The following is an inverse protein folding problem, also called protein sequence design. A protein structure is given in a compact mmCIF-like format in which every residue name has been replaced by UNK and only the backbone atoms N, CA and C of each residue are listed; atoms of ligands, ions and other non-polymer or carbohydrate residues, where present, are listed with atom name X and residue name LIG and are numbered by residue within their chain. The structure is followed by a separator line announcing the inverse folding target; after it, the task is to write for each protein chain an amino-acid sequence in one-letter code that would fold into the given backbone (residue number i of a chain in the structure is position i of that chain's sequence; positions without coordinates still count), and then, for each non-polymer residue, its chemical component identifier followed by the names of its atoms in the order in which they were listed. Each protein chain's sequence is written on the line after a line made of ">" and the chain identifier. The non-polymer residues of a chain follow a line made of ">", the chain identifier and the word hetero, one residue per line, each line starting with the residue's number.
data_IF_215314143991
#
_entry.id   IF_215314143991
#
_cell.length_a   1.000
_cell.length_b   1.000
_cell.length_c   1.000
_cell.angle_alpha   90.00
_cell.angle_beta   90.00
_cell.angle_gamma   90.00
#
_symmetry.space_group_name_H-M   'P 1'
#
loop_
_entity.id
_entity.type
_entity.pdbx_description
1 polymer ?
#
# COMPACT_ATOMS: atom_id res chain seq x y z
N UNK A 1 -29.26 39.49 -14.60
CA UNK A 1 -27.55 38.96 -14.84
C UNK A 1 -27.69 38.49 -16.68
N UNK A 2 -27.55 39.11 -17.52
CA UNK A 2 -27.67 38.82 -18.78
C UNK A 2 -26.09 38.07 -19.36
N UNK A 3 -26.48 36.64 -19.43
CA UNK A 3 -25.14 35.75 -19.42
C UNK A 3 -24.89 36.12 -21.43
N UNK A 4 -23.81 36.21 -21.89
CA UNK A 4 -23.75 37.13 -22.98
C UNK A 4 -22.89 35.65 -23.45
N UNK A 5 -22.63 35.15 -25.13
CA UNK A 5 -22.71 33.76 -25.86
C UNK A 5 -21.31 34.01 -26.00
N UNK A 6 -20.13 35.01 -25.39
CA UNK A 6 -18.53 35.19 -25.29
C UNK A 6 -18.56 33.71 -23.67
N UNK A 7 -18.93 34.42 -22.90
CA UNK A 7 -18.93 33.67 -21.84
C UNK A 7 -19.27 32.17 -21.42
N UNK A 8 -20.67 32.25 -22.60
CA UNK A 8 -21.00 30.50 -22.53
C UNK A 8 -19.25 29.64 -23.53
N UNK A 9 -18.73 30.63 -24.16
CA UNK A 9 -18.09 30.04 -24.73
C UNK A 9 -16.30 29.65 -24.08
N UNK A 10 -16.22 30.46 -23.45
CA UNK A 10 -15.57 30.80 -21.97
C UNK A 10 -15.66 29.18 -20.97
N UNK A 11 -16.61 29.29 -20.75
CA UNK A 11 -17.22 28.13 -19.81
C UNK A 11 -17.08 26.78 -20.31
N UNK A 12 -17.24 26.65 -21.38
CA UNK A 12 -17.42 25.01 -22.30
C UNK A 12 -15.95 24.70 -22.32
N UNK A 13 -15.21 25.62 -22.80
CA UNK A 13 -13.55 25.34 -22.82
C UNK A 13 -12.91 25.19 -21.76
N UNK A 14 -13.09 25.90 -20.85
CA UNK A 14 -12.68 25.46 -19.21
C UNK A 14 -13.18 23.81 -18.90
N UNK A 15 -14.29 24.06 -19.16
CA UNK A 15 -15.12 22.22 -18.70
C UNK A 15 -13.90 21.23 -19.27
N UNK A 16 -14.02 21.17 -20.46
CA UNK A 16 -13.28 20.51 -21.38
C UNK A 16 -12.05 20.17 -20.90
N UNK A 17 -11.01 21.47 -20.72
CA UNK A 17 -9.26 21.31 -20.15
C UNK A 17 -9.37 20.60 -18.88
N UNK A 18 -10.27 20.63 -17.83
CA UNK A 18 -10.67 20.27 -16.60
C UNK A 18 -11.25 18.40 -16.68
N UNK A 19 -11.56 18.60 -17.24
CA UNK A 19 -12.18 16.48 -18.19
C UNK A 19 -10.80 16.22 -18.35
N UNK A 20 -10.59 16.48 -19.10
CA UNK A 20 -8.68 16.33 -19.47
C UNK A 20 -8.18 15.80 -18.44
N UNK A 21 -7.84 16.84 -17.60
CA UNK A 21 -6.69 16.70 -16.57
C UNK A 21 -7.06 15.62 -15.54
N UNK A 22 -8.35 16.04 -15.28
CA UNK A 22 -8.97 14.45 -14.16
C UNK A 22 -8.10 13.01 -14.98
N UNK A 23 -8.64 12.42 -16.02
CA UNK A 23 -8.38 11.55 -16.30
C UNK A 23 -6.94 11.27 -16.97
N UNK A 24 -6.21 12.25 -16.65
CA UNK A 24 -4.57 11.82 -16.86
C UNK A 24 -3.91 11.48 -15.43
N UNK A 25 -4.53 12.04 -14.57
CA UNK A 25 -4.11 11.59 -13.22
C UNK A 25 -4.84 10.23 -12.77
N UNK A 26 -5.57 9.31 -13.21
CA UNK A 26 -5.95 8.12 -12.57
C UNK A 26 -5.36 6.86 -13.54
N UNK A 27 -4.90 7.45 -14.61
CA UNK A 27 -4.04 6.24 -15.45
C UNK A 27 -2.65 6.41 -14.74
N UNK A 28 -1.83 6.96 -14.30
CA UNK A 28 -0.72 6.76 -13.68
C UNK A 28 -0.64 5.64 -13.01
N UNK A 29 -0.20 4.58 -13.72
CA UNK A 29 0.39 3.27 -12.81
C UNK A 29 1.28 3.60 -12.07
N UNK A 30 1.35 3.17 -10.60
CA UNK A 30 2.18 3.97 -9.46
C UNK A 30 3.65 2.49 -10.11
N UNK A 31 5.06 3.43 -10.35
CA UNK A 31 5.97 2.41 -10.80
C UNK A 31 6.13 1.26 -9.68
N UNK A 32 6.25 0.18 -10.24
CA UNK A 32 6.73 -0.76 -8.95
C UNK A 32 8.12 -0.66 -8.52
N UNK A 33 8.36 -1.16 -7.15
CA UNK A 33 9.08 -0.43 -6.21
C UNK A 33 10.09 -1.77 -6.74
N UNK A 34 11.61 -1.47 -6.16
CA UNK A 34 12.24 -2.47 -6.40
C UNK A 34 12.61 -3.88 -5.72
N UNK A 35 12.57 -3.46 -4.48
CA UNK A 35 12.14 -4.01 -3.50
C UNK A 35 10.62 -3.71 -2.31
N UNK A 36 11.07 -4.43 -1.06
CA UNK A 36 9.61 -4.44 -0.21
C UNK A 36 10.74 -4.93 0.95
N UNK A 37 10.32 -3.94 2.16
CA UNK A 37 10.76 -4.95 3.57
C UNK A 37 9.83 -5.45 4.23
N UNK A 38 9.92 -6.42 4.98
CA UNK A 38 9.16 -7.33 5.81
C UNK A 38 9.71 -7.71 7.11
N UNK A 39 9.07 -7.98 7.98
CA UNK A 39 9.81 -8.92 9.36
C UNK A 39 9.49 -10.23 9.05
N UNK A 40 10.52 -11.23 9.83
CA UNK A 40 10.68 -12.13 10.27
C UNK A 40 11.45 -12.40 10.65
N UNK A 41 11.39 -13.84 11.52
CA UNK A 41 12.69 -14.05 12.53
C UNK A 41 12.93 -15.68 12.52
N UNK A 42 14.23 -16.20 12.72
CA UNK A 42 14.46 -17.51 12.43
C UNK A 42 13.64 -18.38 12.09
N UNK A 43 13.13 -19.35 11.78
CA UNK A 43 12.59 -20.71 11.07
C UNK A 43 11.57 -20.15 10.49
N UNK A 44 10.64 -19.07 10.72
CA UNK A 44 9.52 -18.29 9.31
C UNK A 44 10.17 -17.56 8.66
N UNK A 45 11.47 -16.77 8.66
CA UNK A 45 11.82 -16.40 7.47
C UNK A 45 12.05 -17.61 6.31
N UNK A 46 12.56 -18.71 7.16
CA UNK A 46 12.92 -20.43 5.59
C UNK A 46 11.33 -20.35 5.07
N UNK A 47 10.45 -20.72 6.27
CA UNK A 47 9.14 -20.94 5.00
C UNK A 47 8.51 -20.07 5.11
N UNK A 48 8.56 -18.70 4.90
CA UNK A 48 8.22 -17.95 4.42
C UNK A 48 8.85 -17.37 2.79
N UNK A 49 9.88 -17.72 2.86
CA UNK A 49 10.59 -17.80 1.63
C UNK A 49 10.17 -18.53 0.80
N UNK A 50 10.07 -19.87 1.01
CA UNK A 50 9.93 -20.95 0.14
C UNK A 50 8.21 -21.27 0.18
N UNK A 51 7.20 -20.51 0.61
CA UNK A 51 5.91 -20.84 0.50
C UNK A 51 5.45 -19.50 0.01
N UNK A 52 5.75 -18.28 0.14
CA UNK A 52 5.41 -17.18 -0.84
C UNK A 52 6.76 -16.12 -1.22
N UNK A 53 7.89 -15.72 -0.95
CA UNK A 53 8.44 -14.44 -1.37
C UNK A 53 9.51 -14.84 -2.60
N UNK A 54 10.16 -16.49 -2.38
CA UNK A 54 10.46 -16.49 -3.94
C UNK A 54 9.59 -16.60 -4.99
N UNK A 55 8.57 -17.19 -4.56
CA UNK A 55 7.48 -16.60 -5.77
C UNK A 55 7.14 -15.52 -6.47
N UNK A 56 6.74 -14.55 -5.37
CA UNK A 56 6.79 -13.65 -5.41
C UNK A 56 7.66 -12.40 -6.10
N UNK A 57 8.88 -13.05 -5.45
CA UNK A 57 9.88 -12.03 -6.05
C UNK A 57 10.31 -12.31 -8.14
N UNK A 58 10.56 -13.66 -7.84
CA UNK A 58 10.62 -14.50 -9.50
C UNK A 58 9.04 -13.74 -10.53
N UNK A 59 7.96 -13.72 -10.06
CA UNK A 59 6.53 -13.36 -10.94
C UNK A 59 6.67 -12.02 -11.26
N UNK A 60 7.24 -10.90 -9.91
CA UNK A 60 6.96 -9.63 -10.37
C UNK A 60 8.58 -8.82 -10.15
N UNK A 61 9.51 -9.53 -9.86
CA UNK A 61 10.97 -8.92 -9.95
C UNK A 61 10.78 -7.70 -8.61
N UNK A 62 10.27 -7.99 -7.87
CA UNK A 62 9.95 -7.04 -6.83
C UNK A 62 11.09 -7.75 -5.36
N UNK A 63 12.38 -7.35 -5.19
CA UNK A 63 12.98 -8.37 -3.59
C UNK A 63 12.23 -7.94 -2.32
N UNK A 64 12.64 -9.59 -1.74
CA UNK A 64 11.66 -9.14 -0.46
C UNK A 64 13.22 -8.95 0.91
N UNK A 65 12.90 -7.74 0.90
CA UNK A 65 14.47 -7.50 2.38
C UNK A 65 13.76 -8.01 3.46
N UNK A 66 14.11 -8.89 4.23
CA UNK A 66 13.94 -9.34 6.02
C UNK A 66 14.44 -8.41 6.70
N UNK A 67 13.91 -7.46 7.53
CA UNK A 67 13.93 -7.03 8.95
C UNK A 67 14.20 -7.25 9.87
N UNK A 68 15.18 -7.80 11.13
CA UNK A 68 14.94 -9.13 11.94
C UNK A 68 15.93 -8.38 13.31
N UNK A 69 15.64 -8.52 14.24
CA UNK A 69 14.47 -9.09 14.77
C UNK A 69 13.19 -8.24 14.66
N UNK A 70 12.10 -9.52 14.47
CA UNK A 70 10.73 -8.69 14.56
C UNK A 70 10.53 -7.98 16.02
N UNK A 71 10.24 -6.85 16.48
CA UNK A 71 10.08 -6.39 17.37
C UNK A 71 8.43 -5.27 17.62
N UNK A 72 7.50 -5.97 18.09
CA UNK A 72 6.30 -5.12 18.32
C UNK A 72 6.56 -3.54 18.36
N UNK A 73 7.37 -2.82 19.28
CA UNK A 73 7.74 -1.35 19.51
C UNK A 73 8.50 -0.83 18.66
N UNK A 74 9.27 -1.84 17.76
CA UNK A 74 9.65 -1.08 16.56
C UNK A 74 8.54 -0.73 14.89
N UNK A 75 7.37 -1.84 15.12
CA UNK A 75 6.64 -1.49 14.34
C UNK A 75 5.69 -0.12 14.78
N UNK A 76 5.35 -0.15 16.42
CA UNK A 76 4.93 0.79 16.86
C UNK A 76 5.42 2.37 16.36
N UNK A 77 6.59 2.68 17.09
CA UNK A 77 7.73 3.32 16.75
C UNK A 77 7.75 4.07 15.08
N UNK A 78 7.79 2.98 14.26
CA UNK A 78 7.62 3.31 12.82
C UNK A 78 6.60 4.06 12.53
N UNK A 79 5.05 3.56 12.65
CA UNK A 79 3.80 3.76 12.35
C UNK A 79 3.55 5.66 13.71
N UNK A 80 4.09 5.57 14.64
CA UNK A 80 3.69 6.71 15.79
C UNK A 80 4.59 8.02 14.83
N UNK A 81 5.55 7.61 14.25
CA UNK A 81 7.03 8.93 14.12
C UNK A 81 6.37 8.99 12.36
N UNK A 82 5.55 8.28 11.49
CA UNK A 82 5.40 8.32 10.84
C UNK A 82 6.28 7.97 8.99
N UNK A 83 7.25 7.38 9.60
CA UNK A 83 8.18 7.04 9.28
C UNK A 83 8.40 5.66 8.98
N UNK A 84 7.33 4.74 7.87
CA UNK A 84 6.67 3.56 7.89
C UNK A 84 7.86 2.75 6.82
N UNK A 85 8.76 2.35 7.49
CA UNK A 85 9.86 1.35 6.78
C UNK A 85 9.13 -0.07 5.98
N UNK A 86 8.59 -0.69 6.94
CA UNK A 86 7.96 -2.01 6.95
C UNK A 86 6.61 -2.00 5.62
N UNK A 87 6.88 -2.46 4.60
CA UNK A 87 5.16 -2.58 3.70
C UNK A 87 4.76 -4.28 3.62
N UNK A 88 4.78 -4.89 4.62
CA UNK A 88 4.36 -5.68 5.41
C UNK A 88 4.18 -6.11 6.83
N UNK A 89 4.17 -6.37 7.80
CA UNK A 89 4.18 -6.82 8.86
C UNK A 89 3.63 -8.23 9.51
N UNK A 90 4.23 -9.13 9.70
CA UNK A 90 3.87 -10.18 9.89
C UNK A 90 3.53 -10.14 11.60
N UNK A 91 2.40 -10.42 11.89
CA UNK A 91 2.00 -10.19 13.28
C UNK A 91 1.93 -11.94 13.93
N UNK A 92 2.22 -12.41 15.57
CA UNK A 92 1.62 -13.29 15.94
C UNK A 92 -0.07 -12.69 16.39
N UNK A 93 -0.85 -13.60 16.60
CA UNK A 93 -2.43 -13.17 16.75
C UNK A 93 -2.57 -12.01 18.18
N UNK A 94 -1.56 -12.23 18.66
CA UNK A 94 -1.71 -11.50 19.91
C UNK A 94 -1.39 -9.94 20.20
N UNK A 95 -0.07 -9.83 19.30
CA UNK A 95 0.37 -8.63 18.49
C UNK A 95 -0.82 -7.86 17.41
N UNK A 96 -1.10 -8.66 16.52
CA UNK A 96 -2.46 -8.42 15.53
C UNK A 96 -3.27 -7.31 16.28
N UNK A 97 -4.28 -8.67 17.55
CA UNK A 97 -4.83 -7.94 18.48
C UNK A 97 -4.66 -6.45 19.15
N UNK A 98 -3.49 -6.61 19.27
CA UNK A 98 -2.91 -5.27 20.01
C UNK A 98 -2.62 -4.03 18.96
N UNK A 99 -2.24 -4.32 17.77
CA UNK A 99 -2.02 -3.07 16.92
C UNK A 99 -3.46 -3.05 16.48
N UNK A 100 -4.12 -3.46 16.40
CA UNK A 100 -6.38 -3.33 16.22
C UNK A 100 -6.46 -2.38 16.78
N UNK A 101 -6.33 -2.81 18.32
CA UNK A 101 -6.85 -1.69 19.51
C UNK A 101 -6.28 -0.41 19.40
N UNK A 102 -4.52 -0.36 19.00
CA UNK A 102 -4.36 0.41 19.08
C UNK A 102 -4.21 1.44 17.51
N UNK A 103 -4.74 1.33 16.62
CA UNK A 103 -5.07 1.77 15.41
C UNK A 103 -3.55 1.75 14.84
N UNK A 104 -2.90 0.74 14.73
CA UNK A 104 -1.42 0.55 14.05
C UNK A 104 -1.62 0.11 12.77
N UNK A 105 -2.44 -0.22 12.32
CA UNK A 105 -2.63 -1.19 10.95
C UNK A 105 -3.55 -0.67 9.96
N UNK A 106 -3.36 -0.40 8.96
CA UNK A 106 -3.86 -0.35 7.69
C UNK A 106 -5.31 -1.30 7.09
N UNK A 107 -6.46 -0.80 7.18
CA UNK A 107 -7.61 -1.73 6.47
C UNK A 107 -7.43 -2.32 5.04
N UNK A 108 -7.15 -3.61 5.04
CA UNK A 108 -6.93 -4.70 3.45
C UNK A 108 -8.03 -4.15 3.28
N UNK A 109 -8.04 -3.81 1.85
CA UNK A 109 -8.62 -3.37 0.72
C UNK A 109 -9.05 -4.83 -0.12
N UNK A 110 -10.31 -5.42 0.14
CA UNK A 110 -11.00 -6.17 -0.66
C UNK A 110 -11.05 -6.30 -1.92
N UNK A 111 -10.65 -5.79 -2.67
CA UNK A 111 -10.93 -5.45 -4.03
C UNK A 111 -9.61 -6.00 -4.46
N UNK A 112 -8.36 -6.18 -3.48
CA UNK A 112 -7.19 -6.71 -4.16
C UNK A 112 -6.59 -8.12 -3.21
N UNK A 113 -6.95 -8.05 -1.51
CA UNK A 113 -7.18 -9.46 -1.17
C UNK A 113 -8.61 -10.07 -0.97
N UNK A 114 -8.56 -11.55 -1.64
CA UNK A 114 -9.76 -12.46 -1.16
C UNK A 114 -9.56 -12.91 0.17
N UNK A 115 -10.79 -12.30 0.65
CA UNK A 115 -11.20 -12.82 2.23
C UNK A 115 -11.81 -14.17 2.36
N UNK A 116 -11.71 -14.52 1.16
CA UNK A 116 -12.37 -16.21 0.82
C UNK A 116 -11.63 -17.09 0.44
N UNK A 117 -10.62 -17.47 1.39
CA UNK A 117 -9.73 -18.32 1.80
C UNK A 117 -10.69 -19.24 3.14
N UNK A 118 -10.87 -20.69 3.05
CA UNK A 118 -11.49 -20.73 4.22
C UNK A 118 -10.63 -21.02 5.89
#
# INVERSE_FOLDING_TARGET
>A
MKLTRRHALTLALSAALALLSNMAAHAQERSKPRFIVVNASGDEEVLLREAYWNDFERDHGIKVIVDAPENFGKMRAMVESGNVTWALANLDPNDALRASRMDLLEEIDPAIVDSCDP
#
